data_IF_685504170127
#
_entry.id   IF_685504170127
#
_cell.length_a   1.000
_cell.length_b   1.000
_cell.length_c   1.000
_cell.angle_alpha   90.00
_cell.angle_beta   90.00
_cell.angle_gamma   90.00
#
_symmetry.space_group_name_H-M   'P 1'
#
loop_
_entity.id
_entity.type
_entity.pdbx_description
1 polymer ?
#
# COMPACT_ATOMS: atom_id res chain seq x y z
N UNK A 1 -4.01 -54.12 42.24
CA UNK A 1 -4.55 -53.76 41.78
C UNK A 1 -4.20 -52.24 41.49
N UNK A 2 -3.80 -52.14 40.42
CA UNK A 2 -2.18 -51.29 40.09
C UNK A 2 -3.43 -49.96 39.28
N UNK A 3 -3.08 -48.52 39.36
CA UNK A 3 -3.88 -47.75 39.23
C UNK A 3 -2.69 -46.80 38.23
N UNK A 4 -2.98 -47.00 36.49
CA UNK A 4 -2.11 -45.68 35.75
C UNK A 4 -2.68 -44.74 35.99
N UNK A 5 -1.59 -44.08 35.60
CA UNK A 5 -1.81 -42.17 35.76
C UNK A 5 -2.38 -42.05 34.29
N UNK A 6 -3.81 -41.47 34.15
CA UNK A 6 -4.35 -40.78 32.80
C UNK A 6 -2.75 -39.23 32.51
N UNK A 7 -2.09 -39.60 31.58
CA UNK A 7 -1.38 -38.66 31.32
C UNK A 7 -2.92 -37.91 30.39
N UNK A 8 -3.07 -36.30 30.50
CA UNK A 8 -3.82 -35.28 29.74
C UNK A 8 -2.90 -34.94 28.62
N UNK A 9 -2.56 -35.58 27.96
CA UNK A 9 -1.95 -34.88 26.27
C UNK A 9 -3.20 -33.55 26.54
N UNK A 10 -2.25 -32.69 26.85
CA UNK A 10 -2.79 -30.86 26.34
C UNK A 10 -1.88 -31.23 24.88
N UNK A 11 -3.39 -30.82 24.09
CA UNK A 11 -2.98 -30.72 22.81
C UNK A 11 -2.74 -29.36 22.67
N UNK A 12 -1.36 -28.93 22.22
CA UNK A 12 -0.85 -27.70 22.44
C UNK A 12 -1.86 -27.34 20.77
N UNK A 13 -2.22 -26.58 20.53
CA UNK A 13 -3.51 -26.16 19.46
C UNK A 13 -1.75 -25.27 18.89
N UNK A 14 -1.28 -25.71 18.01
CA UNK A 14 -0.26 -24.75 17.01
C UNK A 14 -1.44 -23.25 16.54
N UNK A 15 -0.50 -22.41 17.16
CA UNK A 15 -0.49 -21.09 15.99
C UNK A 15 -1.31 -20.57 15.92
N UNK A 16 -2.66 -19.60 16.76
CA UNK A 16 -2.87 -18.06 16.42
C UNK A 16 -1.82 -17.41 15.92
N UNK A 17 -1.25 -17.67 14.94
CA UNK A 17 -0.73 -16.36 14.15
C UNK A 17 -1.21 -14.94 14.32
N UNK A 18 -0.29 -14.03 14.97
CA UNK A 18 -1.33 -12.66 15.45
C UNK A 18 -2.11 -12.70 14.11
N UNK A 19 -2.95 -11.49 13.64
CA UNK A 19 -4.04 -11.19 12.84
C UNK A 19 -2.59 -10.23 11.78
N UNK A 20 -2.59 -10.56 10.62
CA UNK A 20 -1.20 -10.12 9.77
C UNK A 20 -2.07 -8.66 9.15
N UNK A 21 -2.91 -8.52 9.68
CA UNK A 21 -3.72 -6.93 9.43
C UNK A 21 -4.53 -7.02 10.52
N UNK A 22 -4.15 -6.02 11.78
CA UNK A 22 -4.55 -5.52 12.42
C UNK A 22 -5.35 -4.00 12.59
N UNK A 23 -6.51 -3.84 12.70
CA UNK A 23 -7.39 -2.78 12.82
C UNK A 23 -6.56 -1.48 12.87
N UNK A 24 -5.57 -1.63 14.47
CA UNK A 24 -4.74 -0.71 14.35
C UNK A 24 -3.95 -0.06 13.02
N UNK A 25 -3.15 -1.02 12.29
CA UNK A 25 -2.68 -0.53 11.25
C UNK A 25 -3.78 0.05 9.75
N UNK A 26 -4.94 -0.80 10.16
CA UNK A 26 -5.99 -0.10 9.09
C UNK A 26 -6.35 1.34 9.66
N UNK A 27 -6.63 1.84 10.31
CA UNK A 27 -6.96 3.37 11.18
C UNK A 27 -5.83 4.42 10.85
N UNK A 28 -4.81 3.94 11.00
CA UNK A 28 -3.46 4.72 10.88
C UNK A 28 -3.46 4.98 8.96
N UNK A 29 -3.74 3.13 8.28
CA UNK A 29 -3.73 4.07 7.08
C UNK A 29 -4.93 4.69 6.46
N UNK A 30 -6.41 4.65 7.16
CA UNK A 30 -7.23 5.83 7.03
C UNK A 30 -6.87 7.26 7.24
N UNK A 31 -6.26 7.34 8.47
CA UNK A 31 -6.00 8.67 8.80
C UNK A 31 -5.08 9.23 7.87
N UNK A 32 -4.03 8.87 7.79
CA UNK A 32 -2.95 8.94 6.77
C UNK A 32 -3.40 9.31 5.00
N UNK A 33 -4.55 8.61 4.90
CA UNK A 33 -4.82 8.70 3.71
C UNK A 33 -5.77 10.42 3.57
N UNK A 34 -6.66 10.03 4.49
CA UNK A 34 -7.30 11.70 4.92
C UNK A 34 -6.36 12.88 5.32
N UNK A 35 -5.30 12.69 5.59
CA UNK A 35 -4.04 13.75 5.48
C UNK A 35 -3.78 14.16 4.45
N UNK A 36 -3.51 12.77 3.65
CA UNK A 36 -3.55 12.94 1.70
C UNK A 36 -4.17 13.89 1.25
N UNK A 37 -5.67 13.51 1.40
CA UNK A 37 -6.32 13.97 0.47
C UNK A 37 -6.97 15.73 1.24
N UNK A 38 -7.08 15.91 2.12
CA UNK A 38 -6.45 17.29 2.64
C UNK A 38 -5.28 18.47 2.22
N UNK A 39 -4.09 17.10 2.20
CA UNK A 39 -2.82 17.96 1.47
C UNK A 39 -3.26 18.27 0.09
N UNK A 40 -3.66 17.50 -0.46
CA UNK A 40 -4.40 17.82 -2.06
C UNK A 40 -5.25 18.86 -2.42
N UNK A 41 -6.09 19.24 -1.42
CA UNK A 41 -7.51 20.15 -1.28
C UNK A 41 -6.94 21.61 -0.92
N UNK A 42 -5.64 21.87 -0.25
CA UNK A 42 -5.38 22.54 0.53
C UNK A 42 -3.99 23.27 -0.77
N UNK A 43 -3.54 22.58 -1.07
CA UNK A 43 -2.26 22.61 -2.90
C UNK A 43 -3.31 23.21 -3.52
N UNK A 44 -4.58 23.18 -3.67
CA UNK A 44 -5.35 23.64 -4.91
C UNK A 44 -5.92 24.70 -4.40
N UNK A 45 -6.56 25.35 -3.21
CA UNK A 45 -6.85 26.29 -2.66
C UNK A 45 -6.26 27.65 -2.64
N UNK A 46 -4.78 27.27 -2.32
CA UNK A 46 -3.73 28.46 -2.69
C UNK A 46 -3.22 28.10 -4.09
N UNK A 47 -3.64 28.72 -4.67
CA UNK A 47 -3.70 29.10 -5.90
C UNK A 47 -2.53 30.15 -6.63
N UNK A 48 -1.74 31.14 -5.67
CA UNK A 48 -1.04 31.70 -5.71
C UNK A 48 0.34 31.23 -6.61
N UNK A 49 0.79 30.16 -5.94
CA UNK A 49 1.74 29.54 -5.78
C UNK A 49 1.70 28.03 -7.06
N UNK A 50 1.98 28.66 -8.41
CA UNK A 50 1.49 27.88 -9.60
C UNK A 50 1.84 26.28 -9.86
N UNK A 51 2.06 26.21 -8.70
CA UNK A 51 3.12 24.11 -8.14
C UNK A 51 1.81 23.18 -8.69
N UNK A 52 1.73 23.30 -9.93
CA UNK A 52 0.81 21.88 -10.01
C UNK A 52 1.26 20.74 -9.45
N UNK A 53 0.30 19.78 -8.90
CA UNK A 53 0.77 18.44 -8.40
C UNK A 53 0.81 17.56 -9.27
N UNK A 54 2.40 17.29 -9.63
CA UNK A 54 2.69 16.77 -10.73
C UNK A 54 2.11 15.40 -10.59
N UNK A 55 1.21 15.56 -12.27
CA UNK A 55 0.97 14.41 -12.31
C UNK A 55 -0.50 13.76 -11.60
N UNK A 56 -1.48 14.65 -10.97
CA UNK A 56 -2.75 14.52 -10.64
C UNK A 56 -4.03 14.90 -11.83
N UNK A 57 -4.67 14.40 -12.16
CA UNK A 57 -5.53 15.13 -13.86
C UNK A 57 -6.28 16.40 -13.19
N UNK A 58 -6.19 17.36 -13.65
CA UNK A 58 -6.85 18.54 -13.34
C UNK A 58 -8.31 18.31 -13.33
N UNK A 59 -9.19 17.47 -13.63
CA UNK A 59 -11.04 17.07 -13.62
C UNK A 59 -10.44 16.49 -12.06
N UNK A 60 -9.97 15.68 -12.04
CA UNK A 60 -9.90 14.94 -10.36
C UNK A 60 -9.10 16.06 -9.48
N UNK A 61 -8.64 16.57 -9.80
CA UNK A 61 -8.54 17.79 -8.62
C UNK A 61 -9.75 18.62 -8.18
N UNK A 62 -10.13 19.36 -9.82
CA UNK A 62 -11.48 19.76 -9.40
C UNK A 62 -12.92 19.23 -8.78
N UNK A 63 -12.76 17.73 -8.97
CA UNK A 63 -14.06 16.80 -8.31
C UNK A 63 -13.29 16.57 -6.61
N UNK A 64 -12.16 16.66 -6.85
CA UNK A 64 -11.94 16.38 -5.46
C UNK A 64 -12.32 18.06 -3.74
N UNK A 65 -12.08 19.20 -4.95
CA UNK A 65 -12.58 20.34 -4.25
C UNK A 65 -14.01 20.07 -4.04
N UNK A 66 -14.82 19.72 -4.82
CA UNK A 66 -16.19 19.54 -4.32
C UNK A 66 -16.44 18.72 -3.13
N UNK A 67 -15.58 17.92 -3.06
CA UNK A 67 -15.97 16.74 -1.66
C UNK A 67 -15.64 17.89 -0.44
N UNK A 68 -16.95 17.43 -0.05
CA UNK A 68 -17.16 17.79 1.69
C UNK A 68 -16.26 16.86 2.67
N UNK A 69 -15.87 17.07 3.97
CA UNK A 69 -15.18 16.28 5.12
C UNK A 69 -16.09 14.51 5.45
N UNK A 70 -17.42 14.59 4.76
CA UNK A 70 -17.41 13.14 5.33
C UNK A 70 -17.32 12.49 3.78
N UNK A 71 -16.87 13.21 2.48
CA UNK A 71 -16.96 12.47 1.32
C UNK A 71 -15.45 11.92 1.41
N UNK A 72 -14.84 13.23 1.83
CA UNK A 72 -13.18 12.69 2.13
C UNK A 72 -12.80 11.31 3.38
N UNK A 73 -13.73 11.23 3.97
CA UNK A 73 -13.59 10.50 4.96
C UNK A 73 -14.28 9.16 4.20
N UNK A 74 -15.18 9.29 3.58
CA UNK A 74 -15.56 7.64 2.63
C UNK A 74 -14.58 7.76 1.68
N UNK A 75 -13.68 8.27 1.36
CA UNK A 75 -12.63 7.77 0.42
C UNK A 75 -11.53 7.33 0.94
N UNK A 76 -11.14 8.09 2.36
CA UNK A 76 -9.96 7.60 3.19
C UNK A 76 -10.19 6.34 3.16
N UNK A 77 -11.08 5.52 3.72
CA UNK A 77 -11.03 4.24 4.15
C UNK A 77 -11.69 3.19 3.35
N UNK A 78 -10.39 3.57 2.47
CA UNK A 78 -9.55 2.13 1.44
C UNK A 78 -8.57 1.49 2.54
N UNK A 79 -8.63 -0.20 1.78
CA UNK A 79 -7.73 -0.82 3.41
C UNK A 79 -6.37 -0.66 1.91
N UNK A 80 -5.49 0.42 1.65
CA UNK A 80 -4.59 0.36 0.70
C UNK A 80 -4.27 2.18 1.19
N UNK A 81 -2.87 2.57 0.66
CA UNK A 81 -2.96 3.90 0.57
C UNK A 81 -2.95 4.78 -0.55
N UNK A 82 -3.66 5.66 -0.69
CA UNK A 82 -3.84 6.31 -1.76
C UNK A 82 -2.60 7.65 -2.26
N UNK A 83 -1.67 7.26 -1.85
CA UNK A 83 -0.53 7.91 -2.20
C UNK A 83 0.57 6.50 -2.86
N UNK A 84 1.67 7.20 -3.32
CA UNK A 84 2.94 6.45 -3.92
C UNK A 84 4.49 6.87 -3.24
N UNK A 85 4.97 6.31 -2.45
CA UNK A 85 6.42 6.70 -2.24
C UNK A 85 7.12 6.41 -3.05
N UNK A 86 7.14 5.50 -4.25
CA UNK A 86 7.86 5.39 -5.36
C UNK A 86 8.52 4.09 -5.03
N UNK A 87 7.41 3.05 -4.28
CA UNK A 87 8.69 1.73 -4.40
C UNK A 87 8.40 1.00 -5.58
N UNK A 88 7.59 1.44 -6.78
CA UNK A 88 8.46 0.68 -7.66
C UNK A 88 9.37 0.77 -8.34
N UNK A 89 10.65 1.55 -7.82
CA UNK A 89 11.62 1.96 -8.27
C UNK A 89 12.68 1.31 -7.29
N UNK A 90 12.95 -0.09 -7.17
CA UNK A 90 13.88 -0.42 -6.47
C UNK A 90 15.16 -0.05 -6.66
N UNK A 91 15.64 0.21 -7.81
CA UNK A 91 16.82 0.32 -8.19
C UNK A 91 17.08 2.12 -7.50
N UNK A 92 15.96 3.28 -7.34
CA UNK A 92 16.75 4.56 -6.44
C UNK A 92 16.26 4.03 -5.08
N UNK A 93 15.71 2.83 -4.49
CA UNK A 93 15.99 2.44 -2.95
C UNK A 93 17.16 1.80 -2.60
N UNK A 94 17.74 1.00 -3.52
CA UNK A 94 18.93 0.50 -3.03
C UNK A 94 20.12 1.64 -2.82
N UNK A 95 20.06 2.28 -4.17
CA UNK A 95 21.36 3.96 -4.31
C UNK A 95 20.96 4.57 -2.65
N UNK A 96 19.55 4.67 -2.27
CA UNK A 96 19.27 5.76 -1.06
C UNK A 96 19.33 4.82 -0.13
N UNK A 97 19.13 4.27 0.51
CA UNK A 97 19.55 2.77 1.41
C UNK A 97 21.26 2.85 1.85
N UNK A 98 21.80 2.66 0.45
CA UNK A 98 23.61 2.75 0.63
C UNK A 98 24.43 3.79 0.71
N UNK A 99 23.64 4.96 0.62
CA UNK A 99 24.47 6.04 0.93
C UNK A 99 25.11 5.98 2.00
N UNK A 100 26.20 5.94 2.47
CA UNK A 100 27.18 6.39 4.09
C UNK A 100 27.21 7.75 3.64
N UNK A 101 26.83 8.79 4.43
CA UNK A 101 27.33 10.13 5.06
C UNK A 101 27.42 11.29 4.02
N UNK A 102 27.77 10.78 2.28
CA UNK A 102 28.52 11.61 1.91
C UNK A 102 27.77 12.40 0.69
N UNK A 103 26.30 12.37 0.87
CA UNK A 103 25.89 12.69 -0.35
C UNK A 103 24.69 13.84 -0.45
N UNK A 104 24.52 14.08 1.05
CA UNK A 104 23.19 15.56 1.50
C UNK A 104 23.64 16.72 1.11
N UNK A 105 24.28 17.08 0.41
CA UNK A 105 24.63 18.65 -0.20
C UNK A 105 24.11 18.88 -2.05
N UNK A 106 23.23 17.61 -2.27
CA UNK A 106 23.28 18.11 -4.22
C UNK A 106 21.64 18.17 -4.49
N UNK A 107 20.77 18.06 -3.74
CA UNK A 107 18.95 18.54 -4.55
C UNK A 107 18.74 19.53 -3.28
N UNK A 108 18.95 20.41 -4.83
CA UNK A 108 18.26 21.49 -4.35
C UNK A 108 17.04 21.45 -4.50
N UNK A 109 16.09 21.59 -3.18
CA UNK A 109 14.39 21.11 -2.41
C UNK A 109 13.96 22.42 -3.52
N UNK A 110 12.94 22.30 -4.56
CA UNK A 110 12.07 23.14 -4.67
C UNK A 110 10.82 24.04 -3.47
N UNK A 111 10.79 25.11 -3.81
CA UNK A 111 10.11 25.52 -2.51
C UNK A 111 8.58 24.81 -2.07
N UNK A 112 8.03 24.40 -3.31
CA UNK A 112 6.98 23.40 -3.53
C UNK A 112 7.08 22.03 -2.41
N UNK A 113 8.10 21.73 -2.91
CA UNK A 113 8.37 20.38 -2.07
C UNK A 113 8.05 20.06 -0.12
N UNK A 114 8.58 21.32 0.44
CA UNK A 114 8.31 21.78 1.43
C UNK A 114 6.60 21.71 2.28
N UNK A 115 5.53 21.94 1.42
CA UNK A 115 4.67 21.33 1.93
C UNK A 115 4.03 20.20 2.26
N UNK A 116 4.57 19.39 1.59
CA UNK A 116 4.70 17.62 1.39
C UNK A 116 5.53 16.80 2.49
N UNK A 117 6.87 17.86 2.79
CA UNK A 117 7.81 17.17 3.28
C UNK A 117 7.36 16.36 4.37
N UNK A 118 7.00 17.39 5.73
CA UNK A 118 6.37 16.36 6.81
C UNK A 118 5.12 15.22 6.48
N UNK A 119 4.15 15.43 5.42
CA UNK A 119 3.61 14.73 5.29
C UNK A 119 4.32 13.26 4.92
N UNK A 120 5.22 13.24 4.04
CA UNK A 120 5.98 12.21 3.05
C UNK A 120 6.81 11.67 4.46
N UNK A 121 7.26 12.43 5.22
CA UNK A 121 8.71 11.63 6.47
C UNK A 121 7.31 10.80 7.38
N UNK A 122 6.10 11.37 7.74
CA UNK A 122 5.06 10.50 8.46
C UNK A 122 4.72 9.09 7.65
N UNK A 123 4.98 9.29 6.28
CA UNK A 123 4.17 8.29 5.39
C UNK A 123 5.23 7.14 5.58
N UNK A 124 6.58 7.64 5.40
CA UNK A 124 7.63 6.93 5.29
C UNK A 124 8.19 6.17 6.15
N UNK A 125 8.04 6.67 7.31
CA UNK A 125 8.28 6.18 8.80
C UNK A 125 7.10 4.94 9.24
N UNK A 126 5.84 5.38 9.07
CA UNK A 126 4.93 4.68 9.04
C UNK A 126 5.08 3.27 7.90
N UNK A 127 5.62 3.54 6.47
CA UNK A 127 5.68 2.42 5.59
C UNK A 127 7.29 1.19 6.21
N UNK A 128 7.99 1.64 6.63
CA UNK A 128 9.24 1.31 7.22
C UNK A 128 8.74 0.49 8.64
N UNK A 129 7.76 0.85 9.45
CA UNK A 129 7.21 0.37 10.42
C UNK A 129 6.72 -1.05 10.27
N UNK A 130 5.62 -0.74 9.05
CA UNK A 130 4.75 -2.00 8.74
C UNK A 130 5.97 -2.66 7.87
N UNK A 131 6.99 -2.39 7.29
CA UNK A 131 7.48 -3.36 6.34
C UNK A 131 8.65 -3.95 7.28
N UNK A 132 9.10 -3.35 8.63
CA UNK A 132 9.59 -4.62 9.72
C UNK A 132 8.72 -5.59 10.55
N UNK A 133 7.47 -5.23 10.92
CA UNK A 133 5.90 -5.69 11.98
C UNK A 133 5.23 -6.63 10.60
N UNK A 134 4.76 -6.79 9.28
CA UNK A 134 4.12 -7.34 8.74
C UNK A 134 4.67 -7.56 7.29
N UNK A 135 5.48 -8.15 6.48
CA UNK A 135 5.32 -8.46 5.25
C UNK A 135 4.48 -8.55 4.28
N UNK A 136 3.09 -8.91 4.89
CA UNK A 136 1.80 -8.94 3.70
C UNK A 136 1.49 -7.91 3.92
N UNK A 137 1.24 -7.21 4.92
CA UNK A 137 0.49 -5.65 5.49
C UNK A 137 1.23 -4.68 4.32
N UNK A 138 2.88 -4.85 4.52
CA UNK A 138 3.42 -3.91 3.20
C UNK A 138 2.91 -4.06 2.11
N UNK A 139 2.90 -5.57 1.63
CA UNK A 139 2.33 -5.77 0.38
C UNK A 139 1.06 -5.41 -0.11
N UNK A 140 0.13 -5.59 0.85
CA UNK A 140 -1.28 -5.18 0.57
C UNK A 140 -1.62 -3.85 0.56
N UNK A 141 -1.19 -3.27 1.50
CA UNK A 141 -1.21 -1.75 2.05
C UNK A 141 -0.71 -1.24 1.36
N UNK A 142 0.47 -1.18 1.00
CA UNK A 142 1.67 0.01 0.90
C UNK A 142 2.03 -0.51 -1.10
N UNK A 143 1.48 -1.95 -1.71
CA UNK A 143 2.11 -2.20 -2.85
C UNK A 143 3.68 -2.66 -2.40
N UNK A 144 4.07 -2.40 -1.74
CA UNK A 144 5.82 -2.82 -1.20
C UNK A 144 6.41 -4.29 -1.76
N UNK A 145 7.11 -4.28 -2.83
CA UNK A 145 7.67 -5.55 -3.19
C UNK A 145 8.57 -6.22 -2.07
N UNK A 146 8.46 -7.75 -2.45
CA UNK A 146 8.96 -8.24 -1.44
C UNK A 146 11.09 -7.88 -1.41
N UNK A 147 11.52 -7.44 -2.72
CA UNK A 147 13.07 -7.04 -1.87
C UNK A 147 13.17 -5.97 -1.62
N UNK A 148 12.74 -4.87 -1.60
CA UNK A 148 12.47 -3.27 -0.66
C UNK A 148 12.01 -4.17 0.47
N UNK A 149 10.89 -4.89 1.12
CA UNK A 149 11.11 -5.24 2.42
C UNK A 149 12.13 -5.83 3.22
N UNK A 150 12.69 -6.70 2.61
CA UNK A 150 14.11 -6.80 2.97
C UNK A 150 15.24 -5.74 3.22
N UNK A 151 15.39 -5.14 1.74
CA UNK A 151 15.63 -3.81 2.42
C UNK A 151 15.80 -2.96 3.24
N UNK A 152 14.31 -2.68 3.77
CA UNK A 152 13.99 -1.76 5.04
C UNK A 152 14.34 -2.31 6.04
N UNK A 153 14.10 -3.83 6.01
CA UNK A 153 14.17 -4.50 7.20
C UNK A 153 15.37 -4.34 7.85
N UNK A 154 16.83 -3.89 6.89
CA UNK A 154 18.00 -4.05 7.31
C UNK A 154 18.88 -2.32 7.68
N UNK A 155 17.43 -1.60 6.56
CA UNK A 155 17.86 0.04 7.00
C UNK A 155 17.17 0.29 8.34
N UNK A 156 18.26 1.34 8.50
CA UNK A 156 18.33 1.97 10.21
C UNK A 156 17.07 2.94 9.92
N UNK A 157 16.60 3.03 10.95
CA UNK A 157 15.35 4.24 11.24
C UNK A 157 15.90 5.98 10.74
N UNK A 158 17.27 6.31 11.49
CA UNK A 158 18.13 7.43 11.38
C UNK A 158 18.04 7.72 9.89
N UNK A 159 18.57 6.49 8.90
CA UNK A 159 18.73 6.42 7.43
C UNK A 159 17.33 6.80 6.64
N UNK A 160 16.24 5.97 7.20
CA UNK A 160 14.88 6.57 6.59
C UNK A 160 14.77 8.12 6.43
N UNK A 161 14.65 8.30 8.08
CA UNK A 161 14.02 9.64 8.47
C UNK A 161 14.91 10.80 7.44
N UNK A 162 16.96 10.47 7.22
CA UNK A 162 17.16 10.99 5.91
C UNK A 162 16.56 11.07 4.56
N UNK A 163 16.02 10.07 4.28
CA UNK A 163 15.88 9.89 2.88
C UNK A 163 14.60 10.98 2.83
N UNK A 164 13.37 10.56 3.82
CA UNK A 164 12.34 11.59 3.81
C UNK A 164 12.47 12.86 3.63
N UNK A 165 14.04 13.36 4.37
CA UNK A 165 13.99 14.67 4.03
C UNK A 165 14.85 15.37 3.03
N UNK A 166 15.50 14.26 2.14
CA UNK A 166 16.38 14.32 0.85
C UNK A 166 15.68 14.20 0.36
N UNK A 167 14.20 13.87 -0.05
CA UNK A 167 13.81 12.94 -1.27
C UNK A 167 12.23 13.07 -1.13
N UNK A 168 11.36 14.12 -0.76
CA UNK A 168 10.10 14.41 -0.20
C UNK A 168 9.11 14.52 -1.78
N UNK A 169 9.84 15.05 -3.04
CA UNK A 169 9.64 14.73 -4.00
C UNK A 169 8.82 13.01 -4.79
N UNK A 170 9.22 11.89 -3.95
CA UNK A 170 8.40 10.71 -4.14
C UNK A 170 7.05 10.56 -3.86
N UNK A 171 6.46 11.73 -2.84
CA UNK A 171 5.02 11.41 -2.54
C UNK A 171 4.38 11.71 -4.13
N UNK A 172 3.34 11.00 -4.01
CA UNK A 172 2.93 10.53 -5.69
C UNK A 172 1.28 10.10 -5.53
N UNK A 173 0.19 11.16 -6.08
CA UNK A 173 -1.42 10.34 -6.12
C UNK A 173 -1.26 8.68 -6.85
N UNK A 174 -1.41 7.75 -6.46
CA UNK A 174 -1.73 5.99 -6.99
C UNK A 174 -2.34 6.61 -8.33
N UNK A 175 -1.85 5.74 -8.94
CA UNK A 175 -2.81 5.61 -10.21
C UNK A 175 -3.65 6.84 -10.93
N UNK A 176 -2.86 7.86 -10.94
CA UNK A 176 -3.15 9.43 -11.29
C UNK A 176 -4.07 9.64 -12.89
N UNK A 177 -3.62 8.28 -13.59
CA UNK A 177 -3.98 8.66 -14.97
C UNK A 177 -4.59 7.43 -15.11
N UNK A 178 -5.49 6.80 -14.04
CA UNK A 178 -6.44 5.74 -14.19
C UNK A 178 -7.69 6.32 -14.22
N UNK A 179 -9.01 6.60 -15.67
CA UNK A 179 -9.75 7.06 -15.50
C UNK A 179 -11.03 6.33 -14.21
N UNK A 180 -10.88 4.99 -14.34
CA UNK A 180 -11.71 4.45 -13.10
C UNK A 180 -11.53 4.69 -12.05
N UNK A 181 -10.37 5.06 -11.76
CA UNK A 181 -10.42 4.97 -10.27
C UNK A 181 -10.74 6.45 -9.46
N UNK A 182 -9.81 7.73 -9.80
CA UNK A 182 -9.81 8.82 -8.62
C UNK A 182 -11.33 9.90 -9.05
N UNK A 183 -11.63 9.66 -10.41
CA UNK A 183 -12.78 10.42 -10.47
C UNK A 183 -14.35 9.38 -10.39
N UNK A 184 -14.10 8.08 -9.99
CA UNK A 184 -15.11 7.49 -9.78
C UNK A 184 -15.44 7.70 -8.26
N UNK A 185 -14.24 7.36 -8.03
CA UNK A 185 -13.78 7.26 -6.20
C UNK A 185 -15.07 8.41 -5.53
N UNK A 186 -14.22 9.69 -6.50
CA UNK A 186 -14.76 10.93 -5.67
C UNK A 186 -16.09 11.10 -6.06
N UNK A 187 -16.67 10.64 -7.20
CA UNK A 187 -18.09 10.90 -7.33
C UNK A 187 -18.72 10.39 -7.05
N UNK A 188 -18.95 8.78 -6.67
CA UNK A 188 -19.48 7.69 -5.53
C UNK A 188 -19.49 8.25 -3.91
N UNK A 189 -18.30 8.83 -3.54
CA UNK A 189 -18.02 9.04 -2.27
C UNK A 189 -19.65 10.42 -2.17
N UNK A 190 -19.34 11.04 -2.81
CA UNK A 190 -20.30 12.66 -2.85
C UNK A 190 -21.54 11.91 -2.87
N UNK A 191 -22.03 11.35 -3.89
CA UNK A 191 -23.18 10.63 -4.11
C UNK A 191 -24.07 9.56 -2.91
N UNK A 192 -22.88 9.44 -2.58
CA UNK A 192 -23.09 8.84 -1.47
C UNK A 192 -24.09 6.54 -1.88
N UNK A 193 -23.32 6.42 -2.95
CA UNK A 193 -23.95 4.97 -3.40
C UNK A 193 -22.77 4.19 -3.09
N UNK A 194 -22.88 3.37 -1.95
CA UNK A 194 -21.96 2.74 -1.05
C UNK A 194 -21.54 1.37 -2.02
N UNK A 195 -22.41 0.70 -2.73
CA UNK A 195 -22.11 0.00 -3.24
C UNK A 195 -21.44 -0.39 -4.28
N UNK A 196 -21.19 1.14 -5.57
CA UNK A 196 -20.67 1.02 -6.48
C UNK A 196 -18.82 1.50 -6.19
N UNK A 197 -19.38 2.71 -4.59
CA UNK A 197 -17.95 2.60 -3.73
C UNK A 197 -17.03 1.79 -3.47
N UNK A 198 -17.67 0.73 -2.91
CA UNK A 198 -16.94 -0.53 -2.65
C UNK A 198 -16.15 -1.20 -3.78
N UNK A 199 -17.22 -1.20 -4.99
CA UNK A 199 -16.61 -2.01 -6.41
C UNK A 199 -15.53 -1.14 -6.41
N UNK A 200 -15.02 0.50 -6.70
CA UNK A 200 -14.23 1.43 -7.04
C UNK A 200 -12.90 0.78 -6.00
N UNK A 201 -12.93 0.84 -4.61
CA UNK A 201 -12.26 0.47 -3.33
C UNK A 201 -12.02 -0.95 -3.89
N UNK A 202 -12.98 -1.88 -4.21
CA UNK A 202 -11.95 -3.31 -4.49
C UNK A 202 -11.02 -3.15 -6.03
N UNK A 203 -10.98 -2.64 -7.11
CA UNK A 203 -10.63 -2.33 -8.23
C UNK A 203 -9.05 -1.65 -7.63
N UNK A 204 -8.81 -0.77 -6.74
CA UNK A 204 -7.82 -0.48 -6.15
C UNK A 204 -6.93 -1.54 -5.14
N UNK A 205 -7.62 -2.55 -4.69
CA UNK A 205 -6.43 -3.91 -4.58
C UNK A 205 -6.63 -4.30 -5.84
N UNK A 206 -6.93 -4.65 -7.15
CA UNK A 206 -6.80 -5.40 -7.74
C UNK A 206 -5.32 -4.66 -8.93
N UNK A 207 -5.61 -3.09 -8.61
CA UNK A 207 -4.21 -2.54 -9.12
C UNK A 207 -3.08 -2.72 -8.21
N UNK A 208 -3.00 -2.88 -7.15
CA UNK A 208 -2.00 -2.82 -6.19
C UNK A 208 -1.19 -4.55 -6.98
N UNK A 209 -2.15 -5.47 -6.58
CA UNK A 209 -1.56 -6.89 -7.06
C UNK A 209 -1.29 -6.46 -8.47
N UNK A 210 -1.42 -5.94 -9.64
CA UNK A 210 -1.33 -5.99 -10.74
C UNK A 210 0.43 -5.12 -10.67
N UNK A 211 0.32 -4.08 -9.76
CA UNK A 211 1.68 -3.51 -9.58
C UNK A 211 2.73 -4.03 -8.43
N UNK A 212 2.08 -5.10 -8.10
CA UNK A 212 3.27 -5.95 -7.11
C UNK A 212 3.55 -7.17 -8.33
N UNK A 213 2.84 -7.75 -9.01
CA UNK A 213 3.16 -8.40 -10.19
C UNK A 213 4.15 -8.15 -11.23
N UNK A 214 3.96 -6.74 -11.26
CA UNK A 214 4.89 -6.23 -12.31
C UNK A 214 6.29 -5.90 -11.84
N UNK A 215 6.37 -5.37 -10.53
CA UNK A 215 7.47 -5.14 -9.86
C UNK A 215 8.41 -6.55 -9.84
N UNK A 216 7.62 -7.56 -9.50
CA UNK A 216 8.22 -8.85 -9.45
C UNK A 216 8.87 -9.79 -10.72
N UNK A 217 8.35 -9.08 -11.32
CA UNK A 217 8.73 -9.64 -12.70
C UNK A 217 7.94 -10.76 -13.25
N UNK A 218 6.84 -11.14 -12.18
CA UNK A 218 5.84 -12.04 -12.76
C UNK A 218 5.09 -12.16 -14.20
N UNK A 219 5.77 -11.91 -15.13
CA UNK A 219 5.08 -12.25 -16.21
C UNK A 219 3.57 -12.91 -16.44
N UNK A 220 2.85 -12.56 -16.57
CA UNK A 220 1.16 -12.80 -16.69
C UNK A 220 1.56 -14.45 -17.78
N UNK A 221 2.39 -15.00 -18.33
CA UNK A 221 3.10 -16.34 -18.84
C UNK A 221 3.49 -17.16 -17.92
N UNK A 222 4.00 -16.60 -17.05
CA UNK A 222 4.66 -17.87 -15.95
C UNK A 222 3.22 -17.94 -14.80
N UNK A 223 2.22 -17.32 -14.43
CA UNK A 223 1.25 -17.19 -14.00
C UNK A 223 0.45 -18.51 -14.47
N UNK A 224 0.16 -18.30 -15.75
CA UNK A 224 -0.57 -19.30 -16.56
C UNK A 224 -0.18 -20.33 -17.07
N UNK A 225 1.41 -20.69 -17.04
CA UNK A 225 2.25 -21.71 -16.88
C UNK A 225 2.31 -22.73 -15.59
N UNK A 226 2.19 -21.80 -14.35
CA UNK A 226 1.75 -22.32 -12.81
C UNK A 226 0.60 -22.97 -13.15
N UNK A 227 -0.96 -22.19 -13.21
CA UNK A 227 -2.33 -22.26 -13.55
C UNK A 227 -2.36 -23.87 -14.40
N UNK A 228 -1.85 -23.81 -15.55
CA UNK A 228 -2.08 -25.16 -16.46
C UNK A 228 -1.28 -26.39 -15.73
N UNK A 229 -0.25 -26.41 -14.96
CA UNK A 229 0.44 -26.96 -14.37
C UNK A 229 -0.10 -27.82 -13.35
N UNK A 230 -0.99 -26.84 -12.74
CA UNK A 230 -1.83 -26.54 -11.35
C UNK A 230 -3.36 -28.08 -11.58
N UNK A 231 -3.95 -27.53 -12.78
CA UNK A 231 -4.48 -28.11 -13.70
C UNK A 231 -4.77 -29.63 -13.92
N UNK A 232 -3.57 -29.66 -14.95
CA UNK A 232 -2.83 -31.22 -15.35
C UNK A 232 -2.64 -31.99 -13.76
N UNK A 233 -1.88 -31.36 -12.87
CA UNK A 233 -1.75 -32.43 -12.00
C UNK A 233 -3.11 -32.72 -11.09
N UNK A 234 -4.14 -31.94 -10.90
CA UNK A 234 -5.29 -32.42 -10.43
C UNK A 234 -5.68 -33.42 -11.58
N UNK A 235 -5.92 -33.03 -12.63
CA UNK A 235 -6.67 -34.10 -13.67
C UNK A 235 -5.71 -35.09 -13.55
N UNK A 236 -4.37 -35.09 -13.50
CA UNK A 236 -3.76 -36.55 -13.39
C UNK A 236 -4.01 -37.07 -12.13
N UNK A 237 -4.67 -36.87 -11.50
CA UNK A 237 -4.88 -37.74 -10.25
C UNK A 237 -4.05 -37.39 -8.75
N UNK A 238 -2.91 -36.68 -9.46
CA UNK A 238 -1.74 -36.27 -8.08
C UNK A 238 -2.09 -35.35 -6.94
N UNK A 239 -3.46 -34.70 -7.14
CA UNK A 239 -3.66 -34.21 -6.11
C UNK A 239 -5.31 -34.28 -5.85
N UNK A 240 -5.57 -35.35 -4.56
CA UNK A 240 -7.39 -35.74 -4.90
C UNK A 240 -7.76 -34.43 -4.21
N UNK A 241 -8.93 -34.29 -4.53
CA UNK A 241 -9.48 -33.04 -3.84
C UNK A 241 -10.20 -33.96 -2.88
N UNK A 242 -9.87 -33.46 -1.46
CA UNK A 242 -10.98 -33.83 -0.42
C UNK A 242 -12.44 -33.51 -0.47
N UNK A 243 -13.43 -33.38 -1.22
CA UNK A 243 -14.18 -33.46 -1.37
C UNK A 243 -15.24 -34.03 0.08
N UNK A 244 -15.09 -33.00 1.07
CA UNK A 244 -15.99 -33.36 2.13
C UNK A 244 -17.36 -33.47 2.00
N UNK A 245 -17.78 -34.81 1.76
CA UNK A 245 -19.01 -35.38 2.43
C UNK A 245 -19.18 -35.22 3.60
N UNK A 246 -20.34 -34.21 3.96
CA UNK A 246 -21.16 -34.01 5.42
C UNK A 246 -22.32 -34.95 4.76
N UNK A 247 -22.33 -36.42 5.55
CA UNK A 247 -23.65 -36.64 5.58
C UNK A 247 -24.17 -36.40 7.11
#
# INVERSE_FOLDING_TARGET
MSKLPKDSIKEDLPFSAPPVLTDAILHRIHDLNLDYLRLLSREQADSSCSTQLPHFPPKSLELLTRCDETALQKIARVPYTLYSLGFEDLKFWQAACDVRDELSSRYCVNSSVWVQGPFFEVALLLAWHIANSSRLAARVLLAMPDALIELFAKTPLSQVRRIAIDYPGLLMPRWPTNPGFWPELMRLATQNDRIRLNNVKLLGTQLIAAQLQAAEGLDARVLNAHRLQYAARVRSGKIRMKLGTTS
#
